data_IF_653844277528
#
_entry.id   IF_653844277528
#
_cell.length_a   1.000
_cell.length_b   1.000
_cell.length_c   1.000
_cell.angle_alpha   90.00
_cell.angle_beta   90.00
_cell.angle_gamma   90.00
#
_symmetry.space_group_name_H-M   'P 1'
#
loop_
_entity.id
_entity.type
_entity.pdbx_description
1 polymer ?
#
# COMPACT_ATOMS: atom_id res chain seq x y z
N UNK A 1 3.11 -15.51 6.53
CA UNK A 1 2.17 -14.56 7.85
C UNK A 1 1.40 -15.40 8.74
N UNK A 2 0.46 -16.26 8.32
CA UNK A 2 -0.86 -16.99 8.67
C UNK A 2 -0.25 -18.27 9.79
N UNK A 3 0.28 -19.08 8.78
CA UNK A 3 0.98 -20.30 9.64
C UNK A 3 1.91 -19.79 10.42
N UNK A 4 3.17 -18.72 10.35
CA UNK A 4 4.09 -18.73 11.07
C UNK A 4 3.66 -18.03 12.22
N UNK A 5 2.75 -17.08 12.75
CA UNK A 5 2.12 -16.37 13.69
C UNK A 5 1.13 -17.13 14.43
N UNK A 6 0.64 -18.34 13.83
CA UNK A 6 -0.69 -18.46 14.28
C UNK A 6 -2.07 -17.63 14.22
N UNK A 7 -1.91 -16.88 13.29
CA UNK A 7 -3.17 -15.79 13.48
C UNK A 7 -3.96 -15.97 12.05
N UNK A 8 -5.35 -15.32 11.93
CA UNK A 8 -6.26 -15.63 10.91
C UNK A 8 -6.22 -14.52 10.21
N UNK A 9 -5.80 -14.69 9.03
CA UNK A 9 -5.64 -13.72 7.96
C UNK A 9 -6.90 -13.19 7.22
N UNK A 10 -7.64 -12.06 7.36
CA UNK A 10 -8.67 -12.11 6.44
C UNK A 10 -8.61 -11.64 4.92
N UNK A 11 -8.55 -11.85 3.73
CA UNK A 11 -8.39 -11.03 2.36
C UNK A 11 -9.61 -11.18 1.79
N UNK A 12 -9.34 -9.27 1.66
CA UNK A 12 -10.37 -8.63 1.06
C UNK A 12 -10.12 -8.89 -0.24
N UNK A 13 -10.87 -9.41 -1.54
CA UNK A 13 -10.93 -9.04 -2.84
C UNK A 13 -11.73 -8.55 -3.53
N UNK A 14 -11.57 -7.52 -4.34
CA UNK A 14 -12.78 -7.13 -5.21
C UNK A 14 -13.42 -8.31 -5.92
N UNK A 15 -14.77 -8.24 -6.02
CA UNK A 15 -15.61 -9.31 -7.22
C UNK A 15 -15.10 -9.50 -8.14
N UNK A 16 -15.05 -8.67 -9.04
CA UNK A 16 -14.19 -8.92 -10.23
C UNK A 16 -12.93 -8.42 -10.22
N UNK A 17 -12.52 -10.12 -11.37
CA UNK A 17 -11.12 -9.69 -11.92
C UNK A 17 -10.63 -8.56 -11.88
N UNK A 18 -9.44 -8.32 -12.45
CA UNK A 18 -8.66 -7.24 -13.32
C UNK A 18 -9.42 -7.07 -15.10
N UNK A 19 -9.00 -8.05 -15.63
CA UNK A 19 -10.15 -8.54 -16.50
C UNK A 19 -11.39 -8.03 -17.12
N UNK A 20 -12.13 -8.79 -15.68
CA UNK A 20 -13.28 -8.29 -15.60
C UNK A 20 -13.88 -6.92 -15.65
N UNK A 21 -13.20 -6.22 -14.82
CA UNK A 21 -13.33 -5.16 -14.47
C UNK A 21 -13.01 -4.13 -15.86
N UNK A 22 -11.88 -4.38 -16.26
CA UNK A 22 -11.27 -3.66 -17.55
C UNK A 22 -12.42 -3.76 -18.86
N UNK A 23 -12.87 -5.15 -18.67
CA UNK A 23 -13.94 -5.21 -20.06
C UNK A 23 -15.42 -4.50 -19.78
N UNK A 24 -15.89 -4.35 -18.37
CA UNK A 24 -17.11 -3.63 -17.76
C UNK A 24 -16.52 -1.58 -18.39
N UNK A 25 -15.49 -1.78 -18.18
CA UNK A 25 -15.17 -0.18 -17.89
C UNK A 25 -14.74 0.14 -19.85
N UNK A 26 -14.45 -0.44 -20.33
CA UNK A 26 -14.63 -0.54 -22.12
C UNK A 26 -12.54 0.04 -21.82
N UNK A 27 -11.82 -0.53 -21.25
CA UNK A 27 -10.19 -0.62 -20.99
C UNK A 27 -9.45 -0.75 -19.65
N UNK A 28 -8.36 -0.46 -19.98
CA UNK A 28 -7.45 -0.47 -18.93
C UNK A 28 -7.78 0.75 -17.85
N UNK A 29 -8.47 0.99 -16.95
CA UNK A 29 -8.96 1.77 -16.11
C UNK A 29 -7.59 1.94 -15.47
N UNK A 30 -6.93 1.93 -14.64
CA UNK A 30 -5.58 1.70 -14.46
C UNK A 30 -4.74 2.78 -14.83
N UNK A 31 -4.83 3.03 -15.99
CA UNK A 31 -4.08 3.65 -16.78
C UNK A 31 -4.63 5.04 -17.49
N UNK A 32 -5.84 4.74 -17.64
CA UNK A 32 -6.66 6.23 -17.76
C UNK A 32 -6.96 6.82 -16.61
N UNK A 33 -7.38 6.18 -15.97
CA UNK A 33 -8.30 7.03 -14.53
C UNK A 33 -7.53 6.10 -13.19
N UNK A 34 -6.36 6.64 -13.10
CA UNK A 34 -5.32 5.41 -12.03
C UNK A 34 -6.25 5.70 -10.31
N UNK A 35 -6.64 6.63 -10.28
CA UNK A 35 -7.36 7.30 -8.96
C UNK A 35 -9.12 6.66 -8.88
N UNK A 36 -10.03 6.34 -9.99
CA UNK A 36 -10.83 5.61 -9.79
C UNK A 36 -10.22 3.99 -9.61
N UNK A 37 -9.25 3.46 -10.05
CA UNK A 37 -8.81 2.07 -10.06
C UNK A 37 -8.59 1.73 -8.78
N UNK A 38 -8.22 2.87 -8.32
CA UNK A 38 -7.83 2.51 -6.75
C UNK A 38 -8.96 2.64 -5.91
N UNK A 39 -9.69 3.65 -5.99
CA UNK A 39 -10.94 4.11 -5.37
C UNK A 39 -11.50 2.60 -5.62
N UNK A 40 -12.00 2.02 -6.64
CA UNK A 40 -12.85 0.80 -6.63
C UNK A 40 -12.45 -0.55 -5.85
N UNK A 41 -11.34 -0.80 -6.73
CA UNK A 41 -10.43 -1.86 -6.12
C UNK A 41 -9.55 -1.77 -4.97
N UNK A 42 -9.74 -1.23 -4.02
CA UNK A 42 -8.96 -0.97 -2.59
C UNK A 42 -9.59 -0.17 -2.07
N UNK A 43 -9.82 0.83 -1.74
CA UNK A 43 -10.31 1.76 -0.71
C UNK A 43 -11.96 1.66 -0.73
N UNK A 44 -12.32 1.32 -1.33
CA UNK A 44 -14.17 0.67 -1.33
C UNK A 44 -14.25 -0.20 -0.58
N UNK A 45 -13.25 -1.29 -0.70
CA UNK A 45 -13.70 -2.63 0.07
C UNK A 45 -12.86 -2.06 1.54
N UNK A 46 -11.48 -1.36 1.86
CA UNK A 46 -11.17 -1.66 2.74
C UNK A 46 -12.41 -0.48 3.98
N UNK A 47 -13.18 0.24 3.57
CA UNK A 47 -14.47 1.02 4.32
C UNK A 47 -15.25 -0.51 5.54
N UNK A 48 -15.61 -1.37 4.46
CA UNK A 48 -16.98 -2.07 5.20
C UNK A 48 -15.79 -2.77 6.14
N UNK A 49 -13.93 -3.25 5.77
CA UNK A 49 -13.68 -3.88 6.52
C UNK A 49 -12.98 -2.88 7.89
N UNK A 50 -13.39 -2.00 7.97
CA UNK A 50 -12.88 -1.20 9.17
C UNK A 50 -14.43 -1.02 9.64
N UNK A 51 -15.55 -1.11 9.85
CA UNK A 51 -16.82 -1.22 9.90
C UNK A 51 -16.51 -1.49 11.10
N UNK A 52 -16.65 -0.94 12.49
CA UNK A 52 -17.05 -1.26 13.73
C UNK A 52 -15.93 -1.66 14.40
N UNK A 53 -14.60 -1.17 14.09
CA UNK A 53 -13.18 -1.24 14.29
C UNK A 53 -13.08 0.27 15.45
N UNK A 54 -12.20 0.56 16.01
CA UNK A 54 -12.04 1.67 17.03
C UNK A 54 -10.50 2.11 16.34
N UNK A 55 -9.55 1.54 15.49
CA UNK A 55 -8.46 2.04 15.27
C UNK A 55 -7.92 0.75 14.11
N UNK A 56 -7.04 1.43 13.23
CA UNK A 56 -6.60 0.67 12.18
C UNK A 56 -5.00 0.85 11.99
N UNK A 57 -4.02 0.22 12.01
CA UNK A 57 -2.64 -0.18 12.15
C UNK A 57 -2.56 0.37 10.28
N UNK A 58 -1.37 1.41 9.68
CA UNK A 58 -0.66 1.06 9.17
C UNK A 58 0.91 1.11 8.52
N UNK A 59 1.25 0.36 8.01
CA UNK A 59 3.11 -0.05 8.22
C UNK A 59 3.57 1.79 7.22
N UNK A 60 3.15 2.43 7.09
CA UNK A 60 3.75 3.76 6.46
C UNK A 60 5.32 4.14 7.06
N UNK A 61 5.91 5.10 6.53
CA UNK A 61 7.37 5.34 6.82
C UNK A 61 7.59 6.92 6.43
N UNK A 62 8.01 7.96 7.52
CA UNK A 62 8.41 8.98 6.83
C UNK A 62 9.51 9.20 5.71
N UNK A 63 10.11 8.27 5.94
CA UNK A 63 11.05 8.36 4.12
C UNK A 63 10.82 7.40 3.64
N UNK A 64 9.82 7.43 3.13
CA UNK A 64 9.21 6.50 1.78
C UNK A 64 8.89 7.76 0.68
N UNK A 65 8.60 8.59 0.96
CA UNK A 65 8.22 9.57 -0.15
C UNK A 65 8.05 10.99 0.60
N UNK A 66 8.32 12.32 0.07
CA UNK A 66 7.56 13.69 0.49
C UNK A 66 6.43 13.62 0.86
N UNK A 67 5.66 13.03 0.42
CA UNK A 67 3.72 12.88 0.81
C UNK A 67 4.03 12.61 2.23
N UNK A 68 4.71 11.54 2.61
CA UNK A 68 4.67 10.81 3.75
C UNK A 68 6.14 11.47 4.99
N UNK A 69 6.44 12.47 4.66
CA UNK A 69 7.43 12.83 5.45
C UNK A 69 7.26 13.09 7.09
N UNK A 70 5.29 13.92 6.59
CA UNK A 70 5.22 14.46 8.07
C UNK A 70 4.01 13.32 8.73
N UNK A 71 4.10 12.05 8.40
CA UNK A 71 2.90 11.29 8.76
C UNK A 71 3.22 11.14 9.56
N UNK A 72 2.07 11.53 10.87
CA UNK A 72 2.00 11.08 12.48
C UNK A 72 1.93 9.75 12.42
N UNK A 73 2.20 9.22 14.20
CA UNK A 73 2.16 8.18 14.92
C UNK A 73 1.12 7.59 14.37
N UNK A 74 0.01 8.63 15.70
CA UNK A 74 -1.22 8.60 15.75
C UNK A 74 -2.04 9.57 15.37
N UNK A 75 -3.57 9.35 14.38
CA UNK A 75 -3.86 10.74 14.21
C UNK A 75 -5.45 9.85 14.51
N UNK A 76 -6.76 10.94 13.85
CA UNK A 76 -7.35 11.01 13.27
C UNK A 76 -7.89 10.73 11.56
N UNK A 77 -8.20 9.72 11.23
CA UNK A 77 -8.59 9.34 9.85
C UNK A 77 -9.79 9.76 9.73
N UNK A 78 -10.08 10.78 8.81
CA UNK A 78 -11.10 11.75 8.29
C UNK A 78 -11.96 10.49 7.37
N UNK A 79 -11.31 10.46 6.73
CA UNK A 79 -11.81 9.32 5.37
C UNK A 79 -12.76 7.77 6.14
N UNK A 80 -11.75 7.31 7.35
CA UNK A 80 -12.65 6.41 7.74
C UNK A 80 -13.06 6.66 9.23
N UNK A 81 -13.13 7.52 9.89
CA UNK A 81 -13.83 8.09 10.82
C UNK A 81 -13.08 7.24 11.89
N UNK A 82 -11.96 6.80 12.23
CA UNK A 82 -11.60 6.17 13.12
C UNK A 82 -10.06 6.82 13.25
N UNK A 83 -8.77 6.39 14.49
CA UNK A 83 -7.85 6.66 14.79
C UNK A 83 -7.23 5.47 13.79
N UNK A 84 -5.82 6.17 13.23
CA UNK A 84 -5.17 5.82 12.52
C UNK A 84 -3.56 5.35 12.98
N UNK A 85 -3.31 4.66 13.01
CA UNK A 85 -1.87 4.53 13.83
C UNK A 85 -0.45 3.86 12.98
N UNK A 86 0.24 4.94 12.82
CA UNK A 86 1.63 4.41 12.09
C UNK A 86 2.43 4.06 13.12
N UNK A 87 2.98 2.52 13.33
CA UNK A 87 4.05 2.30 14.32
C UNK A 87 5.08 2.38 14.06
N UNK A 88 5.38 2.35 12.71
CA UNK A 88 6.94 2.49 11.82
C UNK A 88 7.21 3.63 11.54
N UNK A 89 6.31 4.44 11.91
CA UNK A 89 6.46 6.14 10.90
C UNK A 89 7.85 7.01 11.27
N UNK A 90 8.04 6.59 12.44
CA UNK A 90 10.08 6.98 12.88
C UNK A 90 11.23 5.94 12.58
N UNK A 91 10.96 5.21 11.61
CA UNK A 91 11.41 3.82 10.94
C UNK A 91 12.24 4.30 10.14
N UNK A 92 13.79 3.85 9.50
CA UNK A 92 13.88 3.92 8.34
C UNK A 92 14.07 2.60 7.81
N UNK A 93 13.94 2.52 6.43
CA UNK A 93 14.24 1.39 6.15
C UNK A 93 15.20 0.66 6.18
N UNK A 94 16.58 0.99 6.65
CA UNK A 94 17.72 0.33 7.05
C UNK A 94 17.05 -0.40 8.51
N UNK A 95 16.74 0.26 9.75
CA UNK A 95 15.98 -0.13 10.12
C UNK A 95 15.18 -1.36 10.04
N UNK A 96 13.85 -0.89 9.19
CA UNK A 96 13.14 -2.32 9.23
C UNK A 96 13.70 -3.60 8.71
N UNK A 97 14.63 -3.47 7.70
CA UNK A 97 15.39 -4.38 6.99
C UNK A 97 16.42 -5.11 8.24
N UNK A 98 16.60 -4.28 8.72
CA UNK A 98 17.69 -4.93 9.89
C UNK A 98 17.07 -5.94 10.82
N UNK A 99 15.84 -5.18 11.53
CA UNK A 99 14.59 -6.24 12.01
C UNK A 99 14.45 -7.07 10.97
N UNK A 100 13.76 -7.29 9.87
CA UNK A 100 13.51 -8.22 9.41
C UNK A 100 14.39 -9.37 9.47
N UNK A 101 15.95 -9.04 9.35
CA UNK A 101 16.96 -10.01 9.24
C UNK A 101 17.36 -10.65 10.78
N UNK A 102 16.91 -9.54 11.82
CA UNK A 102 17.74 -10.12 13.26
C UNK A 102 16.54 -11.09 13.39
N UNK A 103 14.97 -11.01 13.02
CA UNK A 103 13.95 -11.88 13.47
C UNK A 103 13.44 -12.76 12.35
N UNK A 104 14.21 -13.11 11.45
CA UNK A 104 13.70 -14.22 10.43
C UNK A 104 12.18 -13.61 10.34
N UNK A 105 11.80 -12.56 10.14
CA UNK A 105 10.38 -12.32 9.46
C UNK A 105 10.18 -12.31 7.72
N UNK A 106 9.41 -13.07 7.37
CA UNK A 106 8.59 -13.26 6.00
C UNK A 106 8.55 -12.11 5.66
N UNK A 107 9.21 -11.79 4.37
CA UNK A 107 8.76 -10.55 3.35
C UNK A 107 8.62 -11.48 1.99
N UNK A 108 7.87 -10.06 1.24
CA UNK A 108 7.64 -10.37 -0.36
C UNK A 108 9.22 -10.65 -1.20
N UNK A 109 9.17 -12.21 -1.39
CA UNK A 109 10.29 -12.28 -2.27
C UNK A 109 10.81 -11.27 -3.55
N UNK A 110 9.70 -10.37 -4.20
CA UNK A 110 9.88 -9.71 -5.03
C UNK A 110 10.85 -8.43 -4.74
N UNK A 111 11.18 -8.22 -3.35
CA UNK A 111 12.32 -7.59 -2.92
C UNK A 111 13.33 -7.71 -3.37
N UNK A 112 13.68 -9.04 -3.52
CA UNK A 112 14.80 -9.74 -4.05
C UNK A 112 14.96 -9.04 -5.58
N UNK A 113 13.98 -9.25 -5.85
CA UNK A 113 14.14 -8.91 -7.77
C UNK A 113 13.88 -7.44 -8.17
N UNK A 114 14.60 -6.44 -7.48
CA UNK A 114 14.36 -5.19 -7.26
C UNK A 114 12.83 -4.62 -7.37
N UNK A 115 11.98 -4.79 -6.69
CA UNK A 115 10.80 -4.07 -6.23
C UNK A 115 10.66 -3.60 -4.41
N UNK A 116 11.55 -2.57 -4.74
CA UNK A 116 11.75 -1.95 -2.97
C UNK A 116 10.07 -1.41 -2.71
N UNK A 117 9.23 -1.39 -3.59
CA UNK A 117 8.16 -0.76 -3.54
C UNK A 117 6.80 -1.59 -4.07
N UNK A 118 6.10 -2.36 -3.39
CA UNK A 118 5.43 -3.27 -4.20
C UNK A 118 3.59 -2.55 -3.83
N UNK A 119 2.96 -2.58 -4.86
CA UNK A 119 1.39 -2.32 -5.23
C UNK A 119 0.31 -3.37 -5.71
N UNK A 120 -0.24 -3.02 -6.51
CA UNK A 120 -1.00 -3.72 -7.80
C UNK A 120 -0.58 -4.05 -9.10
N UNK A 121 -0.41 -5.59 -9.25
CA UNK A 121 0.83 -5.29 -10.33
C UNK A 121 0.49 -4.84 -11.50
N UNK A 122 -0.38 -4.40 -12.10
CA UNK A 122 -0.25 -3.93 -13.68
C UNK A 122 0.03 -2.32 -13.11
N UNK A 123 0.53 -1.71 -11.73
CA UNK A 123 1.27 -0.29 -11.66
C UNK A 123 2.32 -0.64 -10.85
N UNK A 124 2.92 -1.20 -11.08
CA UNK A 124 4.48 -1.69 -10.14
C UNK A 124 5.06 -2.76 -11.50
N UNK A 125 6.62 -1.71 -11.75
CA UNK A 125 7.52 -2.72 -11.91
C UNK A 125 8.55 -2.68 -11.08
N UNK A 126 10.14 -3.59 -11.19
CA UNK A 126 11.34 -2.90 -11.02
C UNK A 126 11.91 -1.67 -10.41
N UNK A 127 12.83 -1.57 -10.17
CA UNK A 127 13.29 -0.25 -10.38
C UNK A 127 14.92 -0.67 -10.84
N UNK A 128 15.45 0.46 -11.84
CA UNK A 128 16.67 0.52 -12.54
C UNK A 128 17.39 0.45 -11.00
N UNK A 129 18.74 0.29 -11.20
CA UNK A 129 19.72 0.91 -10.77
C UNK A 129 19.87 2.40 -10.62
N UNK A 130 19.99 3.34 -8.86
CA UNK A 130 19.85 4.84 -8.95
C UNK A 130 18.25 5.47 -8.79
N UNK A 131 17.25 4.84 -9.24
CA UNK A 131 15.97 5.16 -9.41
C UNK A 131 15.56 5.39 -7.75
N UNK A 132 14.65 6.00 -7.47
CA UNK A 132 13.95 6.12 -5.98
C UNK A 132 13.33 4.86 -6.31
N UNK A 133 13.15 4.85 -4.76
CA UNK A 133 12.24 3.31 -3.87
C UNK A 133 11.35 3.45 -4.79
N UNK A 134 10.00 4.89 -5.42
CA UNK A 134 8.60 4.70 -5.40
C UNK A 134 8.75 4.68 -7.01
N UNK A 135 9.90 4.97 -7.91
CA UNK A 135 9.99 5.04 -9.23
C UNK A 135 8.98 4.15 -10.28
N UNK A 136 9.44 2.64 -9.51
CA UNK A 136 8.71 1.98 -9.90
C UNK A 136 7.19 1.71 -9.66
N UNK A 137 6.50 2.56 -8.80
CA UNK A 137 4.85 2.77 -8.78
C UNK A 137 4.87 3.93 -9.60
N UNK A 138 3.46 3.62 -10.13
CA UNK A 138 2.57 4.18 -11.02
C UNK A 138 3.33 5.38 -12.61
N UNK A 139 4.51 4.60 -12.56
CA UNK A 139 5.55 4.56 -13.51
C UNK A 139 4.98 5.12 -14.87
N UNK A 140 5.00 6.69 -15.53
CA UNK A 140 4.35 7.56 -16.34
C UNK A 140 3.45 7.69 -16.80
N UNK A 141 3.17 8.42 -15.02
CA UNK A 141 1.77 8.92 -14.40
C UNK A 141 2.05 10.21 -13.26
N UNK A 142 1.31 10.56 -13.40
CA UNK A 142 1.99 11.71 -11.77
C UNK A 142 1.05 11.54 -10.78
N UNK A 143 1.02 10.30 -10.54
CA UNK A 143 0.37 9.62 -8.97
C UNK A 143 1.37 9.21 -8.30
N UNK A 144 1.26 9.71 -6.91
CA UNK A 144 2.71 9.16 -5.84
C UNK A 144 1.60 8.40 -5.08
N UNK A 145 0.89 8.52 -4.95
CA UNK A 145 -0.24 8.08 -3.54
C UNK A 145 -1.35 7.20 -4.26
N UNK A 146 -1.41 6.53 -3.29
CA UNK A 146 -3.37 5.24 -3.74
C UNK A 146 -3.76 6.05 -3.11
N UNK A 147 -4.15 7.07 -2.62
CA UNK A 147 -5.17 7.56 -1.62
C UNK A 147 -6.21 6.92 -0.10
N UNK A 148 -4.86 5.69 -0.05
CA UNK A 148 -4.88 5.44 1.29
C UNK A 148 -4.60 6.17 2.55
N UNK A 149 -3.33 6.64 2.21
CA UNK A 149 -2.26 7.63 2.78
C UNK A 149 -2.37 9.39 2.58
N UNK A 150 -2.80 9.57 0.79
CA UNK A 150 -3.63 10.84 0.91
C UNK A 150 -3.50 12.05 2.22
N UNK A 151 -3.09 12.91 2.23
CA UNK A 151 -3.64 13.81 3.12
C UNK A 151 -5.15 14.33 2.66
N UNK A 152 -6.44 14.51 2.98
CA UNK A 152 -7.24 15.40 2.02
C UNK A 152 -6.91 17.15 2.21
#
# INVERSE_FOLDING_TARGET
VARRYGIEVELKKPELSVEEYEAQNNGPVYKERPDQCCFDRKLRLLRPALDGKHAWASAIRRDQSPDRAQAPIVAWDEKFHLIKVSPLANWTKGQVWKFITDNDIPYNPLHDQGYPSIGCQPCTRAILLGEDERAGRWSGFAKTECGLHSRN
#
